data_IF_200764592385
#
_entry.id   IF_200764592385
#
_cell.length_a   1.000
_cell.length_b   1.000
_cell.length_c   1.000
_cell.angle_alpha   90.00
_cell.angle_beta   90.00
_cell.angle_gamma   90.00
#
_symmetry.space_group_name_H-M   'P 1'
#
loop_
_entity.id
_entity.type
_entity.pdbx_description
1 polymer ?
#
# COMPACT_ATOMS: atom_id res chain seq x y z
N UNK A 1 53.61 -18.40 22.87
CA UNK A 1 52.83 -17.22 23.55
C UNK A 1 52.39 -16.25 22.73
N UNK A 2 51.51 -15.98 21.91
CA UNK A 2 51.15 -15.02 21.28
C UNK A 2 49.68 -14.86 21.20
N UNK A 3 50.00 -13.42 21.56
CA UNK A 3 48.52 -13.03 22.38
C UNK A 3 47.46 -12.58 21.18
N UNK A 4 46.60 -13.37 20.98
CA UNK A 4 45.27 -12.57 20.12
C UNK A 4 43.92 -11.97 21.01
N UNK A 5 44.40 -10.97 20.90
CA UNK A 5 43.40 -10.06 22.10
C UNK A 5 43.23 -8.77 22.55
N UNK A 6 43.85 -8.01 21.14
CA UNK A 6 43.81 -6.40 21.31
C UNK A 6 42.76 -5.70 20.85
N UNK A 7 42.22 -5.14 21.37
CA UNK A 7 40.99 -4.26 21.42
C UNK A 7 41.49 -2.75 20.14
N UNK A 8 41.20 -2.59 18.99
CA UNK A 8 41.33 -1.54 18.57
C UNK A 8 41.22 -1.53 17.30
N UNK A 9 40.35 -2.76 16.64
CA UNK A 9 39.64 -2.53 14.75
C UNK A 9 39.08 -1.70 14.71
N UNK A 10 39.15 -0.34 14.68
CA UNK A 10 39.05 0.58 13.77
C UNK A 10 37.79 0.44 12.94
N UNK A 11 36.47 0.10 13.08
CA UNK A 11 35.51 0.22 11.79
C UNK A 11 35.60 1.10 11.48
N UNK A 12 36.15 1.10 10.32
CA UNK A 12 36.38 1.91 9.29
C UNK A 12 34.48 1.79 8.75
N UNK A 13 34.48 3.26 8.80
CA UNK A 13 33.25 3.75 8.39
C UNK A 13 33.08 3.68 6.84
N UNK A 14 32.96 2.94 6.46
CA UNK A 14 32.74 1.98 4.95
C UNK A 14 31.26 2.97 4.73
N UNK A 15 31.11 3.71 4.02
CA UNK A 15 29.98 3.60 3.34
C UNK A 15 29.63 2.51 2.57
N UNK A 16 28.41 1.78 3.37
CA UNK A 16 27.77 0.72 2.31
C UNK A 16 27.85 1.09 0.89
N UNK A 17 28.78 0.48 0.13
CA UNK A 17 28.48 0.51 -0.88
C UNK A 17 26.69 -0.69 -1.52
N UNK A 18 26.01 0.02 -1.81
CA UNK A 18 24.98 -0.77 -2.52
C UNK A 18 25.23 -2.45 -3.31
N UNK A 19 24.72 -3.44 -2.99
CA UNK A 19 23.73 -3.73 -2.29
C UNK A 19 24.00 -4.30 -0.62
N UNK A 20 25.12 -4.13 -0.14
CA UNK A 20 25.04 -4.82 1.00
C UNK A 20 24.03 -4.45 2.65
N UNK A 21 23.49 -3.51 2.61
CA UNK A 21 22.36 -2.81 3.08
C UNK A 21 20.86 -3.11 3.15
N UNK A 22 20.48 -3.89 1.70
CA UNK A 22 19.34 -4.58 1.11
C UNK A 22 18.60 -2.97 0.56
N UNK A 23 18.74 -3.23 -0.48
CA UNK A 23 16.99 -1.85 -1.32
C UNK A 23 16.09 -3.03 -0.30
N UNK A 24 15.36 -2.64 0.55
CA UNK A 24 14.38 -3.28 1.50
C UNK A 24 13.32 -3.48 0.03
N UNK A 25 13.17 -4.94 -0.27
CA UNK A 25 12.27 -5.23 -0.88
C UNK A 25 10.59 -4.59 -1.26
N UNK A 26 10.90 -3.25 -0.62
CA UNK A 26 9.46 -2.40 -1.05
C UNK A 26 9.76 -1.30 -2.37
N UNK A 27 11.20 -1.01 -2.66
CA UNK A 27 11.73 0.15 -3.06
C UNK A 27 12.11 -0.63 -4.76
N UNK A 28 10.78 -1.31 -4.92
CA UNK A 28 10.65 -1.99 -6.47
C UNK A 28 10.64 -0.84 -7.52
N UNK A 29 11.79 -0.14 -7.64
CA UNK A 29 11.78 0.54 -8.99
C UNK A 29 11.78 2.17 -8.39
N UNK A 30 11.03 2.38 -7.51
CA UNK A 30 10.23 3.68 -6.81
C UNK A 30 9.41 4.36 -7.83
N UNK A 31 8.46 3.65 -8.55
CA UNK A 31 6.77 3.85 -9.26
C UNK A 31 6.48 4.91 -8.36
N UNK A 32 6.35 5.52 -7.14
CA UNK A 32 6.01 6.63 -6.43
C UNK A 32 6.45 7.82 -6.20
N UNK A 33 7.78 8.07 -6.66
CA UNK A 33 8.31 8.51 -6.12
C UNK A 33 8.79 10.13 -6.72
N UNK A 34 7.78 10.14 -8.15
CA UNK A 34 7.49 11.08 -8.82
C UNK A 34 6.61 11.78 -7.24
N UNK A 35 5.10 11.19 -6.75
CA UNK A 35 4.01 11.70 -5.95
C UNK A 35 5.00 12.27 -4.54
N UNK A 36 5.98 11.04 -4.11
CA UNK A 36 6.62 11.98 -2.98
C UNK A 36 7.40 13.29 -3.21
N UNK A 37 7.72 12.96 -4.18
CA UNK A 37 8.64 14.72 -4.36
C UNK A 37 8.18 15.52 -4.30
N UNK A 38 6.50 15.42 -5.22
CA UNK A 38 5.78 16.72 -5.08
C UNK A 38 4.82 17.31 -3.36
N UNK A 39 4.93 15.86 -2.61
CA UNK A 39 4.59 16.38 -1.47
C UNK A 39 5.65 16.80 -0.58
N UNK A 40 7.04 15.79 -0.73
CA UNK A 40 7.80 16.79 0.56
C UNK A 40 8.70 18.52 0.16
N UNK A 41 7.74 18.66 -1.81
CA UNK A 41 8.33 20.37 -2.33
C UNK A 41 7.32 20.50 -1.63
N UNK A 42 5.80 20.11 -1.67
CA UNK A 42 5.01 20.70 -0.54
C UNK A 42 5.10 21.43 1.11
N UNK A 43 5.20 20.19 1.38
CA UNK A 43 5.80 20.25 3.09
C UNK A 43 7.01 21.47 3.03
N UNK A 44 8.01 21.77 2.17
CA UNK A 44 9.15 22.57 2.36
C UNK A 44 8.62 23.64 1.70
N UNK A 45 7.61 23.96 1.15
CA UNK A 45 7.42 25.18 0.89
C UNK A 45 6.15 25.64 1.79
N UNK A 46 5.78 24.73 2.39
CA UNK A 46 4.47 24.91 4.35
C UNK A 46 5.17 25.15 5.40
N UNK A 47 6.64 25.30 5.34
CA UNK A 47 7.72 25.26 6.53
C UNK A 47 7.35 23.66 7.21
N UNK A 48 6.45 22.65 7.11
CA UNK A 48 6.44 21.90 7.64
C UNK A 48 5.15 21.67 8.27
N UNK A 49 4.16 22.51 7.63
CA UNK A 49 2.86 22.08 8.18
C UNK A 49 2.07 21.43 6.70
N UNK A 50 1.26 20.47 7.62
CA UNK A 50 0.50 19.61 6.80
C UNK A 50 -1.22 20.69 6.44
N UNK A 51 -0.87 21.42 5.27
CA UNK A 51 -1.75 22.11 4.78
C UNK A 51 -2.88 21.12 3.85
N UNK A 52 -3.68 21.84 3.16
CA UNK A 52 -5.08 20.57 3.03
C UNK A 52 -4.23 20.31 1.38
N UNK A 53 -3.16 21.34 0.52
CA UNK A 53 -2.73 21.19 -0.40
C UNK A 53 -1.79 19.73 -0.34
N UNK A 54 -1.17 19.76 0.55
CA UNK A 54 -0.23 18.64 1.05
C UNK A 54 -0.39 17.52 1.29
N UNK A 55 -1.43 17.20 1.93
CA UNK A 55 -2.76 16.21 2.69
C UNK A 55 -3.38 15.40 0.95
N UNK A 56 -3.62 15.88 0.12
CA UNK A 56 -3.87 15.22 -1.22
C UNK A 56 -2.94 15.03 -1.69
N UNK A 57 -1.81 15.34 -1.79
CA UNK A 57 -0.42 14.57 -2.38
C UNK A 57 0.00 13.49 -1.45
N UNK A 58 0.23 14.06 0.31
CA UNK A 58 0.05 12.41 0.77
C UNK A 58 -0.76 11.06 0.78
N UNK A 59 -2.35 11.66 0.27
CA UNK A 59 -3.40 10.76 0.35
C UNK A 59 -2.72 9.67 -1.36
N UNK A 60 -2.82 10.34 -1.92
CA UNK A 60 -2.21 10.18 -3.61
C UNK A 60 -0.98 9.14 -3.04
N UNK A 61 0.40 9.61 -3.17
CA UNK A 61 1.44 8.44 -2.63
C UNK A 61 1.33 7.61 -1.73
N UNK A 62 0.39 7.42 -0.48
CA UNK A 62 -0.03 6.05 -0.47
C UNK A 62 -0.66 5.50 -0.85
N UNK A 63 -2.19 5.96 -2.00
CA UNK A 63 -2.97 5.23 -3.17
C UNK A 63 -1.53 4.74 -3.77
N UNK A 64 -0.73 5.18 -4.68
CA UNK A 64 0.14 4.55 -5.52
C UNK A 64 0.76 3.27 -4.66
N UNK A 65 0.79 3.23 -3.89
CA UNK A 65 2.15 2.34 -2.31
C UNK A 65 0.54 0.95 -2.73
N UNK A 66 -0.39 1.47 -2.19
CA UNK A 66 -1.39 0.56 -2.21
C UNK A 66 -1.69 -0.33 -3.38
N UNK A 67 -1.98 0.67 -4.73
CA UNK A 67 -2.26 0.30 -6.04
C UNK A 67 -1.10 -1.14 -6.69
N UNK A 68 0.12 -0.37 -6.29
CA UNK A 68 1.21 -1.06 -7.00
C UNK A 68 1.61 -2.63 -5.74
N UNK A 69 1.36 -3.10 -4.94
CA UNK A 69 1.37 -3.96 -3.86
C UNK A 69 2.78 -3.43 -2.98
N UNK A 70 3.11 -2.04 -3.02
CA UNK A 70 3.94 -1.49 -2.12
C UNK A 70 3.57 -1.28 -0.37
N UNK A 71 2.41 -1.35 -0.26
CA UNK A 71 2.08 -1.50 0.96
C UNK A 71 0.46 -2.39 1.18
N UNK A 72 0.30 -2.89 2.48
CA UNK A 72 -0.70 -3.61 2.31
C UNK A 72 -1.73 -2.38 2.35
N UNK A 73 -3.20 -2.64 1.56
CA UNK A 73 -4.24 -1.99 1.68
C UNK A 73 -4.84 -1.99 2.76
N UNK A 74 -5.56 -0.54 3.17
CA UNK A 74 -5.66 -0.14 4.64
C UNK A 74 -6.66 0.99 4.00
N UNK A 75 -7.79 1.50 5.08
CA UNK A 75 -8.76 2.29 4.65
C UNK A 75 -7.90 4.08 5.14
N UNK A 76 -8.16 5.02 4.30
CA UNK A 76 -7.37 6.37 4.43
C UNK A 76 -8.14 7.32 5.90
N UNK A 77 -9.33 6.27 6.54
CA UNK A 77 -9.37 6.59 7.63
C UNK A 77 -8.32 6.54 8.89
N UNK A 78 -7.82 5.21 8.68
CA UNK A 78 -7.23 4.24 9.82
C UNK A 78 -5.33 5.37 9.41
N UNK A 79 -5.27 6.01 8.04
CA UNK A 79 -3.97 6.41 7.77
C UNK A 79 -4.27 7.82 8.01
N UNK A 80 -5.03 8.53 8.63
CA UNK A 80 -5.35 9.87 9.34
C UNK A 80 -6.07 10.82 8.15
N UNK A 81 -6.73 10.41 7.40
CA UNK A 81 -7.38 11.31 6.06
C UNK A 81 -9.19 10.94 7.19
N UNK A 82 -8.82 10.53 8.34
CA UNK A 82 -10.86 10.81 8.45
C UNK A 82 -11.56 11.22 8.98
N UNK A 83 -11.12 13.15 8.74
CA UNK A 83 -11.62 14.12 9.64
C UNK A 83 -12.13 14.86 8.81
N UNK A 84 -13.54 15.13 7.76
CA UNK A 84 -14.12 15.96 6.88
C UNK A 84 -13.51 17.07 5.48
N UNK A 85 -12.87 16.60 5.98
CA UNK A 85 -11.83 17.38 4.17
C UNK A 85 -11.38 16.74 2.66
N UNK A 86 -11.95 16.03 2.73
CA UNK A 86 -12.13 14.63 1.67
C UNK A 86 -13.71 14.63 0.62
N UNK A 87 -14.00 15.73 0.79
CA UNK A 87 -15.95 15.47 0.08
C UNK A 87 -16.38 15.76 -1.44
N UNK A 88 -14.73 15.42 -2.01
CA UNK A 88 -15.05 16.27 -3.80
C UNK A 88 -14.04 15.09 -3.98
N UNK A 89 -14.42 14.14 -5.24
CA UNK A 89 -13.84 13.23 -5.86
C UNK A 89 -13.68 12.32 -5.84
N UNK A 90 -14.59 11.24 -5.43
CA UNK A 90 -14.61 9.65 -5.88
C UNK A 90 -15.94 9.44 -5.91
N UNK A 91 -17.04 10.05 -6.67
CA UNK A 91 -17.52 8.96 -7.65
C UNK A 91 -17.05 9.50 -9.18
N UNK A 92 -17.28 7.87 -9.23
CA UNK A 92 -17.56 6.95 -10.82
C UNK A 92 -16.03 6.42 -10.97
N UNK A 93 -16.18 5.03 -10.85
CA UNK A 93 -15.29 4.44 -12.10
C UNK A 93 -16.68 3.23 -12.35
N UNK A 94 -17.12 3.28 -13.70
CA UNK A 94 -18.26 2.31 -13.74
C UNK A 94 -17.84 0.74 -13.88
N UNK A 95 -18.93 0.46 -12.47
CA UNK A 95 -18.87 -1.09 -12.76
C UNK A 95 -19.05 -2.04 -14.11
N UNK A 96 -18.40 -2.58 -14.92
CA UNK A 96 -18.66 -3.97 -15.12
C UNK A 96 -19.91 -4.25 -16.30
N UNK A 97 -20.16 -3.75 -17.60
CA UNK A 97 -20.70 -4.69 -18.43
C UNK A 97 -19.96 -5.95 -18.60
N UNK A 98 -20.21 -6.99 -18.51
CA UNK A 98 -19.66 -8.09 -18.80
C UNK A 98 -20.69 -9.85 -17.38
N UNK A 99 -21.27 -10.50 -17.74
CA UNK A 99 -21.74 -11.12 -19.17
C UNK A 99 -23.34 -12.15 -18.58
N UNK A 100 -24.04 -12.34 -19.67
CA UNK A 100 -24.74 -13.75 -19.62
C UNK A 100 -25.07 -14.28 -18.35
N UNK A 101 -26.45 -14.34 -18.02
CA UNK A 101 -26.82 -15.97 -17.61
C UNK A 101 -28.07 -16.51 -19.22
N UNK A 102 -27.59 -17.59 -19.55
CA UNK A 102 -28.83 -18.28 -20.13
C UNK A 102 -28.49 -20.02 -19.62
N UNK A 103 -29.64 -20.66 -19.57
CA UNK A 103 -29.51 -22.07 -19.55
C UNK A 103 -29.33 -22.09 -18.00
N UNK A 104 -30.34 -22.45 -17.47
CA UNK A 104 -31.08 -23.71 -17.79
C UNK A 104 -30.68 -25.26 -17.07
N UNK A 105 -31.09 -26.04 -16.68
CA UNK A 105 -32.12 -26.31 -15.63
C UNK A 105 -31.94 -27.75 -14.30
N UNK A 106 -33.09 -28.55 -14.25
CA UNK A 106 -33.37 -28.82 -12.90
C UNK A 106 -33.13 -30.34 -12.54
N UNK A 107 -32.62 -30.51 -10.89
CA UNK A 107 -32.69 -31.59 -10.24
C UNK A 107 -33.45 -31.80 -8.57
N UNK A 108 -34.72 -31.38 -9.43
CA UNK A 108 -35.55 -32.97 -8.76
C UNK A 108 -35.27 -33.61 -7.20
N UNK A 109 -36.32 -33.98 -6.82
CA UNK A 109 -36.79 -33.64 -5.71
C UNK A 109 -36.70 -35.81 -5.10
N UNK A 110 -36.27 -35.77 -4.09
CA UNK A 110 -36.33 -36.33 -3.54
C UNK A 110 -35.88 -36.55 -1.74
N UNK A 111 -37.56 -35.85 -0.91
CA UNK A 111 -37.19 -36.03 0.82
C UNK A 111 -38.58 -36.72 0.93
N UNK A 112 -38.77 -37.68 1.76
CA UNK A 112 -39.29 -38.44 2.57
C UNK A 112 -40.77 -39.33 2.30
N UNK A 113 -40.10 -40.93 2.31
CA UNK A 113 -41.39 -41.55 1.98
C UNK A 113 -41.80 -42.23 3.55
N UNK A 114 -43.15 -41.88 3.95
CA UNK A 114 -43.18 -42.27 5.04
C UNK A 114 -44.16 -44.01 4.60
N UNK A 115 -43.43 -44.69 5.60
CA UNK A 115 -44.20 -46.09 6.04
C UNK A 115 -43.62 -47.43 6.87
N UNK A 116 -44.16 -47.84 7.87
CA UNK A 116 -43.56 -49.07 8.78
C UNK A 116 -42.94 -49.45 9.17
N UNK A 117 -42.97 -49.51 10.93
CA UNK A 117 -44.04 -50.55 11.42
C UNK A 117 -44.23 -50.01 12.89
#
# INVERSE_FOLDING_TARGET
MSTFGGPGGLQTYQKPTPPERGSFPLDHDGECKSIMASYLKCLRSHRGTNDPECRHLSKSYLSCRMDRNLMAPDSFKNLGFGDGHDSDAALQAPNAATATQSQQQPQSQQHDKPRTS
#
